data_IF_175843643803
#
_entry.id   IF_175843643803
#
_cell.length_a   1.000
_cell.length_b   1.000
_cell.length_c   1.000
_cell.angle_alpha   90.00
_cell.angle_beta   90.00
_cell.angle_gamma   90.00
#
_symmetry.space_group_name_H-M   'P 1'
#
loop_
_entity.id
_entity.type
_entity.pdbx_description
1 polymer ?
#
# COMPACT_ATOMS: atom_id res chain seq x y z
N UNK A 1 -36.16 40.27 -32.98
CA UNK A 1 -35.60 40.78 -32.16
C UNK A 1 -36.78 40.14 -31.16
N UNK A 2 -36.44 39.11 -30.60
CA UNK A 2 -36.89 38.91 -29.20
C UNK A 2 -36.46 37.07 -29.17
N UNK A 3 -35.66 37.74 -27.95
CA UNK A 3 -34.65 36.19 -27.21
C UNK A 3 -35.78 35.79 -26.32
N UNK A 4 -36.81 34.29 -26.06
CA UNK A 4 -36.59 33.52 -25.44
C UNK A 4 -36.44 32.45 -25.27
N UNK A 5 -35.13 31.69 -24.27
CA UNK A 5 -34.64 30.36 -24.05
C UNK A 5 -35.82 29.11 -23.23
N UNK A 6 -36.39 28.66 -23.96
CA UNK A 6 -37.25 27.54 -23.16
C UNK A 6 -36.32 25.95 -22.90
N UNK A 7 -36.04 25.52 -22.14
CA UNK A 7 -35.30 24.45 -21.99
C UNK A 7 -36.03 23.03 -22.34
N UNK A 8 -35.38 22.55 -23.38
CA UNK A 8 -35.90 20.81 -23.38
C UNK A 8 -34.96 20.04 -24.11
N UNK A 9 -34.63 19.17 -23.22
CA UNK A 9 -33.94 18.05 -23.20
C UNK A 9 -34.81 16.73 -22.71
N UNK A 10 -35.48 16.26 -23.66
CA UNK A 10 -36.63 15.38 -23.56
C UNK A 10 -36.69 14.28 -23.61
N UNK A 11 -36.33 12.96 -23.35
CA UNK A 11 -36.59 11.77 -23.43
C UNK A 11 -35.45 10.63 -23.61
N UNK A 12 -35.62 9.59 -22.38
CA UNK A 12 -35.31 8.38 -22.72
C UNK A 12 -34.13 8.42 -21.96
N UNK A 13 -33.19 7.18 -21.22
CA UNK A 13 -33.77 5.66 -21.03
C UNK A 13 -33.38 5.38 -19.68
N UNK A 14 -34.48 4.58 -19.16
CA UNK A 14 -34.07 3.35 -18.10
C UNK A 14 -33.77 2.35 -19.11
N UNK A 15 -32.79 2.15 -19.19
CA UNK A 15 -32.28 0.36 -20.12
C UNK A 15 -32.32 -0.37 -18.99
N UNK A 16 -33.51 -0.76 -19.00
CA UNK A 16 -33.90 -2.14 -18.37
C UNK A 16 -32.90 -3.70 -19.12
N UNK A 17 -32.20 -4.04 -18.98
CA UNK A 17 -31.20 -4.98 -19.37
C UNK A 17 -31.68 -6.24 -19.03
N UNK A 18 -32.11 -6.77 -20.23
CA UNK A 18 -33.02 -8.03 -20.09
C UNK A 18 -31.59 -8.73 -20.63
N UNK A 19 -31.57 -10.34 -20.25
CA UNK A 19 -30.50 -11.29 -20.07
C UNK A 19 -29.38 -11.51 -21.50
N UNK A 20 -29.78 -10.89 -22.44
CA UNK A 20 -29.32 -11.51 -23.77
C UNK A 20 -28.16 -10.03 -24.21
N UNK A 21 -27.72 -9.33 -23.46
CA UNK A 21 -26.99 -8.53 -24.17
C UNK A 21 -25.58 -8.78 -23.99
N UNK A 22 -24.70 -9.38 -25.23
CA UNK A 22 -22.96 -9.81 -24.24
C UNK A 22 -22.26 -8.59 -24.17
N UNK A 23 -21.32 -8.90 -23.05
CA UNK A 23 -20.54 -7.49 -22.56
C UNK A 23 -19.51 -7.10 -23.45
N UNK A 24 -19.60 -7.26 -24.92
CA UNK A 24 -17.94 -6.82 -25.33
C UNK A 24 -17.38 -5.60 -25.40
N UNK A 25 -18.93 -4.48 -25.46
CA UNK A 25 -18.44 -3.33 -25.79
C UNK A 25 -18.88 -2.24 -25.25
N UNK A 26 -18.65 -1.94 -24.33
CA UNK A 26 -18.10 -0.83 -23.55
C UNK A 26 -16.92 -0.29 -21.97
N UNK A 27 -15.92 0.60 -22.47
CA UNK A 27 -15.36 1.68 -22.16
C UNK A 27 -14.24 1.02 -20.77
N UNK A 28 -12.63 1.79 -21.26
CA UNK A 28 -11.44 1.31 -20.46
C UNK A 28 -11.66 2.11 -18.61
N UNK A 29 -11.35 1.83 -18.33
CA UNK A 29 -10.97 2.09 -16.67
C UNK A 29 -9.85 1.61 -16.57
N UNK A 30 -8.44 2.01 -16.68
CA UNK A 30 -7.10 2.03 -16.07
C UNK A 30 -7.19 3.74 -14.86
N UNK A 31 -7.16 2.65 -13.42
CA UNK A 31 -7.04 3.85 -12.27
C UNK A 31 -5.83 3.48 -11.64
N UNK A 32 -4.70 3.59 -11.88
CA UNK A 32 -3.18 3.74 -11.30
C UNK A 32 -3.84 4.36 -9.64
N UNK A 33 -3.83 3.43 -8.51
CA UNK A 33 -3.90 3.85 -7.56
C UNK A 33 -3.01 3.64 -6.92
N UNK A 34 -1.34 4.96 -6.79
CA UNK A 34 -0.28 4.78 -5.64
C UNK A 34 -0.08 4.43 -4.37
N UNK A 35 -1.65 4.80 -3.98
CA UNK A 35 -1.47 4.05 -2.40
C UNK A 35 -2.44 2.99 -2.31
N UNK A 36 -3.18 2.38 -2.94
CA UNK A 36 -3.42 1.03 -3.27
C UNK A 36 -2.32 0.02 -4.72
N UNK A 37 -2.01 0.62 -5.29
CA UNK A 37 -0.94 0.26 -6.28
C UNK A 37 0.54 1.34 -6.75
N UNK A 38 1.08 1.45 -5.69
CA UNK A 38 2.67 1.67 -5.95
C UNK A 38 3.26 1.01 -6.66
N UNK A 39 3.86 1.34 -7.49
CA UNK A 39 4.91 0.64 -8.32
C UNK A 39 6.50 0.74 -7.26
N UNK A 40 6.50 -0.20 -7.10
CA UNK A 40 7.84 -0.38 -5.99
C UNK A 40 9.10 0.02 -5.90
N UNK A 41 9.22 0.72 -4.81
CA UNK A 41 10.64 1.27 -4.31
C UNK A 41 11.79 0.09 -4.71
N UNK A 42 12.21 0.39 -5.92
CA UNK A 42 13.72 0.00 -5.99
C UNK A 42 14.48 1.50 -6.22
N UNK A 43 14.79 2.11 -5.27
CA UNK A 43 15.46 3.13 -5.12
C UNK A 43 16.77 2.78 -6.44
N UNK A 44 16.58 2.97 -7.47
CA UNK A 44 18.02 3.09 -8.45
C UNK A 44 19.45 4.00 -8.20
N UNK A 45 19.95 2.81 -7.42
CA UNK A 45 21.02 3.22 -6.29
C UNK A 45 21.41 2.73 -5.75
N UNK A 46 20.93 0.77 -4.73
CA UNK A 46 21.35 0.14 -4.43
C UNK A 46 21.14 0.65 -2.67
N UNK A 47 20.26 1.57 -2.30
CA UNK A 47 20.22 1.96 -1.31
C UNK A 47 18.68 1.21 -0.68
N UNK A 48 19.46 0.25 0.61
CA UNK A 48 17.80 -0.93 1.06
C UNK A 48 16.65 -0.05 1.55
N UNK A 49 15.18 -0.26 1.71
CA UNK A 49 13.88 0.13 2.51
C UNK A 49 14.35 0.63 3.21
N UNK A 50 15.19 -0.23 4.73
CA UNK A 50 15.48 -0.48 5.88
C UNK A 50 16.32 1.04 6.19
N UNK A 51 17.45 1.10 5.75
CA UNK A 51 18.08 1.94 5.21
C UNK A 51 18.15 3.38 5.13
N UNK A 52 17.24 3.89 4.03
CA UNK A 52 15.99 5.04 4.02
C UNK A 52 15.33 4.98 5.15
N UNK A 53 14.70 4.02 5.88
CA UNK A 53 13.56 3.99 7.19
C UNK A 53 14.41 4.70 8.42
N UNK A 54 16.12 3.96 8.21
CA UNK A 54 16.95 4.61 9.27
C UNK A 54 17.28 5.85 9.28
N UNK A 55 17.09 6.09 8.12
CA UNK A 55 17.67 7.82 8.07
C UNK A 55 16.52 8.80 8.07
N UNK A 56 15.41 8.45 7.77
CA UNK A 56 14.21 9.27 7.85
C UNK A 56 13.52 9.52 9.42
N UNK A 57 13.78 8.10 9.66
CA UNK A 57 13.58 8.28 11.10
C UNK A 57 14.08 8.59 12.70
N UNK A 58 15.87 8.63 12.11
CA UNK A 58 16.49 9.02 13.05
C UNK A 58 17.12 7.51 13.77
N UNK A 59 17.79 7.58 14.69
CA UNK A 59 18.24 6.68 16.00
C UNK A 59 17.52 5.69 16.20
N UNK A 60 16.66 6.71 17.50
CA UNK A 60 15.49 6.10 18.55
C UNK A 60 14.38 5.55 17.38
N UNK A 61 13.87 6.27 16.55
CA UNK A 61 12.76 6.33 16.20
C UNK A 61 13.00 4.70 14.87
N UNK A 62 14.59 4.48 14.20
CA UNK A 62 14.37 3.17 13.73
C UNK A 62 14.49 2.59 14.88
N UNK A 63 14.56 2.46 16.02
CA UNK A 63 14.58 1.33 17.19
C UNK A 63 12.90 1.01 17.64
N UNK A 64 12.39 1.99 17.84
CA UNK A 64 10.93 2.10 18.26
C UNK A 64 9.94 1.31 17.11
N UNK A 65 10.86 1.72 15.87
CA UNK A 65 10.44 0.90 13.88
C UNK A 65 10.44 -0.55 13.97
N UNK A 66 11.87 -1.17 14.05
CA UNK A 66 12.21 -2.16 14.40
C UNK A 66 11.33 -2.98 15.92
N UNK A 67 11.41 -2.51 16.95
CA UNK A 67 10.91 -3.20 17.74
C UNK A 67 8.90 -3.77 17.70
N UNK A 68 8.43 -2.61 17.11
CA UNK A 68 7.42 -2.54 16.39
C UNK A 68 7.16 -3.47 15.58
N UNK A 69 8.32 -3.74 14.27
CA UNK A 69 7.89 -5.20 13.28
C UNK A 69 8.22 -6.35 14.28
N UNK A 70 9.07 -6.39 14.98
CA UNK A 70 9.24 -7.59 15.98
C UNK A 70 8.16 -8.08 16.43
N UNK A 71 7.10 -6.65 17.33
CA UNK A 71 5.94 -7.15 17.60
C UNK A 71 4.57 -7.72 16.69
N UNK A 72 5.03 -6.82 15.51
CA UNK A 72 3.48 -7.43 14.67
C UNK A 72 3.89 -9.24 14.03
N UNK A 73 5.58 -9.17 14.01
CA UNK A 73 5.55 -10.66 13.37
C UNK A 73 5.58 -11.57 14.59
N UNK A 74 5.95 -11.52 15.64
CA UNK A 74 4.95 -12.25 16.60
C UNK A 74 3.88 -12.94 17.04
N UNK A 75 3.07 -11.76 16.59
CA UNK A 75 1.38 -11.83 16.68
C UNK A 75 1.24 -12.64 15.74
N UNK A 76 1.73 -12.56 14.63
CA UNK A 76 1.50 -12.92 12.85
C UNK A 76 1.66 -14.25 12.47
N UNK A 77 2.17 -14.76 13.31
CA UNK A 77 2.77 -16.14 13.23
C UNK A 77 1.67 -17.51 13.34
N UNK A 78 0.96 -16.84 14.43
CA UNK A 78 -0.37 -18.15 14.78
C UNK A 78 -1.48 -17.78 13.89
N UNK A 79 -1.53 -16.93 13.18
CA UNK A 79 -3.00 -15.82 12.16
C UNK A 79 -3.03 -16.58 11.24
N UNK A 80 -1.19 -16.66 10.27
CA UNK A 80 -1.51 -16.15 9.06
C UNK A 80 -0.52 -16.84 8.16
N UNK A 81 -0.59 -18.59 8.61
CA UNK A 81 0.15 -20.02 7.70
C UNK A 81 1.10 -19.76 7.51
N UNK A 82 2.07 -18.78 7.63
CA UNK A 82 3.31 -19.11 7.60
C UNK A 82 4.07 -18.60 8.61
N UNK A 83 4.46 -19.18 9.61
CA UNK A 83 5.06 -18.95 11.13
C UNK A 83 6.16 -19.07 10.83
N UNK A 84 6.97 -20.08 10.08
CA UNK A 84 8.41 -19.76 10.48
C UNK A 84 9.24 -18.80 9.52
N UNK A 85 8.99 -18.01 8.44
CA UNK A 85 8.74 -16.86 7.58
C UNK A 85 8.39 -15.70 8.25
N UNK A 86 7.42 -15.89 9.10
CA UNK A 86 6.92 -14.82 10.23
C UNK A 86 8.15 -14.71 11.67
N UNK A 87 8.53 -15.40 12.11
CA UNK A 87 9.79 -15.91 13.15
C UNK A 87 11.18 -15.02 12.34
N UNK A 88 11.26 -15.35 11.07
CA UNK A 88 12.51 -14.96 10.49
C UNK A 88 12.38 -13.71 10.39
N UNK A 89 11.28 -12.85 9.81
CA UNK A 89 11.01 -11.62 9.89
C UNK A 89 11.34 -10.66 11.38
N UNK A 90 10.89 -11.61 12.36
CA UNK A 90 11.12 -10.81 13.66
C UNK A 90 12.44 -10.98 14.47
N UNK A 91 13.40 -12.14 13.64
CA UNK A 91 14.80 -11.88 13.73
C UNK A 91 15.40 -10.70 13.11
N UNK A 92 14.96 -10.82 11.79
CA UNK A 92 15.47 -9.39 11.14
C UNK A 92 15.73 -8.38 11.55
N UNK A 93 14.31 -8.19 11.82
CA UNK A 93 14.42 -6.85 12.94
C UNK A 93 15.03 -6.90 14.24
N UNK A 94 15.00 -7.93 14.94
CA UNK A 94 15.64 -7.79 15.99
C UNK A 94 17.14 -7.72 15.77
N UNK A 95 17.49 -7.90 15.18
CA UNK A 95 19.07 -7.96 14.75
C UNK A 95 19.40 -6.47 14.41
N UNK A 96 18.59 -6.31 13.72
CA UNK A 96 18.52 -4.39 13.04
C UNK A 96 18.38 -3.55 14.27
N UNK A 97 17.46 -3.98 15.29
CA UNK A 97 17.40 -3.18 16.61
C UNK A 97 18.46 -3.32 17.55
N UNK A 98 19.21 -4.80 17.55
CA UNK A 98 20.53 -5.05 18.37
C UNK A 98 21.42 -3.54 17.84
N UNK A 99 21.55 -3.63 16.45
CA UNK A 99 22.93 -2.96 16.39
C UNK A 99 22.52 -1.98 16.32
N UNK A 100 21.62 -1.14 16.20
CA UNK A 100 20.99 0.35 16.64
C UNK A 100 21.26 0.97 18.03
N UNK A 101 20.94 -0.35 18.93
CA UNK A 101 20.93 -0.07 20.28
C UNK A 101 22.44 -0.17 20.70
N UNK A 102 23.25 -0.93 20.09
CA UNK A 102 24.37 -1.01 20.14
C UNK A 102 25.16 0.26 20.11
N UNK A 103 24.79 1.05 18.65
CA UNK A 103 25.09 2.26 18.28
C UNK A 103 24.65 3.39 19.27
N UNK A 104 23.80 3.20 20.04
CA UNK A 104 23.41 4.47 21.00
C UNK A 104 23.81 4.10 21.94
N UNK A 105 24.28 3.23 22.60
CA UNK A 105 25.61 3.07 23.60
C UNK A 105 26.69 2.40 23.94
N UNK A 106 27.07 3.11 22.45
CA UNK A 106 28.25 3.06 22.53
C UNK A 106 29.10 4.46 23.06
#
# INVERSE_FOLDING_TARGET
>A
MEHSTEDAFDIGDTVTVTSDTTFDHLKFSGEYDPVNKPPHYTLNGGLECIDYMRQVLGLQGFIDYCHGNVIKYQHRYNYKGKPVQDMEKAQYYLNKMIDALKEKHK
#
